data_IF_204100469884
#
_entry.id   IF_204100469884
#
_cell.length_a   1.000
_cell.length_b   1.000
_cell.length_c   1.000
_cell.angle_alpha   90.00
_cell.angle_beta   90.00
_cell.angle_gamma   90.00
#
_symmetry.space_group_name_H-M   'P 1'
#
loop_
_entity.id
_entity.type
_entity.pdbx_description
1 polymer ?
#
# COMPACT_ATOMS: atom_id res chain seq x y z
N UNK A 1 12.57 28.10 -67.64
CA UNK A 1 11.74 26.77 -68.05
C UNK A 1 12.08 25.51 -67.32
N UNK A 2 10.47 24.76 -66.91
CA UNK A 2 11.09 23.45 -66.62
C UNK A 2 10.70 23.25 -64.93
N UNK A 3 9.21 22.76 -63.89
CA UNK A 3 9.02 22.52 -62.83
C UNK A 3 9.51 21.24 -62.80
N UNK A 4 9.75 20.85 -61.52
CA UNK A 4 9.23 19.11 -61.06
C UNK A 4 9.78 19.21 -59.49
N UNK A 5 8.44 19.11 -58.68
CA UNK A 5 8.20 18.61 -57.69
C UNK A 5 8.75 17.24 -57.54
N UNK A 6 8.83 16.38 -56.13
CA UNK A 6 8.23 15.39 -55.62
C UNK A 6 8.65 15.17 -54.13
N UNK A 7 8.00 15.38 -52.89
CA UNK A 7 8.22 14.18 -51.94
C UNK A 7 8.94 13.46 -51.52
N UNK A 8 8.76 13.76 -50.05
CA UNK A 8 8.54 12.53 -49.00
C UNK A 8 8.69 12.81 -47.86
N UNK A 9 7.63 13.45 -47.12
CA UNK A 9 7.96 13.73 -45.55
C UNK A 9 7.53 12.31 -44.86
N UNK A 10 8.52 11.96 -44.17
CA UNK A 10 8.78 10.71 -43.29
C UNK A 10 8.08 11.08 -41.71
N UNK A 11 7.00 10.93 -41.54
CA UNK A 11 6.04 11.29 -40.36
C UNK A 11 6.24 9.85 -39.35
N UNK A 12 7.49 10.39 -38.82
CA UNK A 12 7.61 8.91 -37.59
C UNK A 12 6.66 9.01 -36.33
N UNK A 13 5.60 8.88 -36.50
CA UNK A 13 4.48 8.50 -35.49
C UNK A 13 4.67 7.78 -34.53
N UNK A 14 5.95 7.78 -33.50
CA UNK A 14 6.37 6.91 -32.59
C UNK A 14 4.89 7.05 -31.67
N UNK A 15 4.21 5.66 -31.84
CA UNK A 15 3.27 5.64 -30.70
C UNK A 15 3.49 4.63 -29.40
N UNK A 16 3.83 5.55 -28.48
CA UNK A 16 4.01 5.03 -27.14
C UNK A 16 3.33 4.63 -27.03
N UNK A 17 3.19 3.54 -26.80
CA UNK A 17 1.99 2.42 -26.27
C UNK A 17 2.16 2.17 -25.06
N UNK A 18 2.05 3.35 -24.08
CA UNK A 18 1.77 3.22 -22.39
C UNK A 18 1.39 1.83 -22.09
N UNK A 19 2.06 0.86 -22.32
CA UNK A 19 1.98 -0.42 -21.32
C UNK A 19 1.92 0.12 -20.08
N UNK A 20 0.60 0.44 -18.98
CA UNK A 20 0.39 0.17 -17.92
C UNK A 20 1.39 -1.33 -17.27
N UNK A 21 2.53 -1.16 -17.28
CA UNK A 21 2.48 -2.19 -16.34
C UNK A 21 2.33 -1.80 -14.52
N UNK A 22 1.08 -3.09 -14.71
CA UNK A 22 0.90 -2.75 -13.04
C UNK A 22 1.81 -3.91 -12.67
N UNK A 23 2.86 -3.08 -12.04
CA UNK A 23 3.59 -3.92 -10.97
C UNK A 23 2.57 -4.33 -9.83
N UNK A 24 2.40 -5.50 -9.92
CA UNK A 24 2.05 -5.83 -8.90
C UNK A 24 3.04 -5.77 -7.86
N UNK A 25 2.80 -4.82 -6.59
CA UNK A 25 3.55 -4.32 -5.89
C UNK A 25 3.98 -5.48 -4.88
N UNK A 26 5.42 -6.22 -4.63
CA UNK A 26 5.87 -7.29 -4.19
C UNK A 26 4.87 -7.23 -2.61
N UNK A 27 3.95 -7.45 -2.66
CA UNK A 27 3.04 -7.59 -0.94
C UNK A 27 4.09 -8.61 -0.38
N UNK A 28 4.67 -8.07 0.77
CA UNK A 28 5.48 -9.04 2.01
C UNK A 28 4.33 -9.54 2.39
N UNK A 29 5.25 -10.73 3.30
CA UNK A 29 3.96 -11.65 4.31
C UNK A 29 3.17 -10.76 5.39
N UNK A 30 4.14 -9.96 6.03
CA UNK A 30 3.99 -8.68 6.97
C UNK A 30 2.61 -7.73 6.34
N UNK A 31 2.87 -7.43 5.24
CA UNK A 31 1.72 -6.91 5.09
C UNK A 31 0.60 -7.33 4.83
N UNK A 32 0.76 -8.96 3.86
CA UNK A 32 -0.29 -9.76 3.64
C UNK A 32 -1.10 -10.22 5.29
N UNK A 33 -0.13 -10.54 6.44
CA UNK A 33 -0.75 -10.38 7.65
C UNK A 33 -1.84 -9.46 8.20
N UNK A 34 -1.09 -8.73 7.72
CA UNK A 34 -1.83 -6.62 8.05
C UNK A 34 -2.89 -6.92 7.27
N UNK A 35 -2.83 -7.23 6.16
CA UNK A 35 -4.62 -6.88 5.74
C UNK A 35 -5.47 -7.63 5.91
N UNK A 36 -5.22 -9.46 6.14
CA UNK A 36 -5.92 -10.13 6.70
C UNK A 36 -6.46 -9.81 8.25
N UNK A 37 -5.64 -9.18 8.70
CA UNK A 37 -5.99 -9.05 10.34
C UNK A 37 -7.14 -7.52 10.36
N UNK A 38 -6.73 -6.48 9.40
CA UNK A 38 -7.48 -5.71 9.19
C UNK A 38 -8.92 -6.09 8.41
N UNK A 39 -9.12 -6.87 7.35
CA UNK A 39 -10.21 -7.27 7.17
C UNK A 39 -11.19 -7.79 8.14
N UNK A 40 -10.24 -8.60 8.99
CA UNK A 40 -11.23 -9.51 9.88
C UNK A 40 -11.44 -8.37 11.25
N UNK A 41 -10.89 -7.54 11.67
CA UNK A 41 -10.61 -6.60 12.64
C UNK A 41 -12.44 -5.79 13.11
N UNK A 42 -13.20 -6.64 14.05
CA UNK A 42 -14.00 -5.98 14.30
C UNK A 42 -13.65 -4.59 15.54
N UNK A 43 -13.61 -4.47 16.74
CA UNK A 43 -13.24 -3.28 17.24
C UNK A 43 -11.27 -3.15 17.56
N UNK A 44 -11.21 -4.26 17.91
CA UNK A 44 -9.82 -4.06 18.11
C UNK A 44 -8.60 -5.59 17.68
N UNK A 45 -7.95 -5.93 17.49
CA UNK A 45 -6.95 -7.13 17.15
C UNK A 45 -7.54 -7.60 18.19
N UNK A 46 -7.45 -8.98 18.06
CA UNK A 46 -7.83 -10.49 19.28
C UNK A 46 -6.37 -11.03 19.49
N UNK A 47 -6.85 -11.94 20.63
CA UNK A 47 -5.47 -12.31 20.96
C UNK A 47 -4.12 -13.11 20.07
N UNK A 48 -4.70 -13.19 18.94
CA UNK A 48 -4.10 -14.12 17.80
C UNK A 48 -3.36 -13.00 16.65
N UNK A 49 -4.01 -12.30 17.00
CA UNK A 49 -3.83 -10.77 15.70
C UNK A 49 -2.96 -9.98 16.54
N UNK A 50 -3.11 -10.12 17.73
CA UNK A 50 -2.26 -9.24 18.47
C UNK A 50 -0.97 -10.04 18.64
N UNK A 51 -0.31 -11.14 18.09
CA UNK A 51 0.60 -11.88 18.69
C UNK A 51 1.00 -11.69 17.63
N UNK A 52 0.22 -11.77 16.43
CA UNK A 52 0.89 -11.70 15.00
C UNK A 52 1.59 -10.56 14.40
N UNK A 53 0.66 -9.44 15.52
CA UNK A 53 1.50 -8.19 14.79
C UNK A 53 2.68 -8.05 16.39
N UNK A 54 2.83 -8.40 17.11
CA UNK A 54 3.75 -8.28 17.94
C UNK A 54 4.74 -8.53 17.72
N UNK A 55 4.75 -10.25 16.52
CA UNK A 55 6.38 -10.69 15.82
C UNK A 55 6.58 -9.89 14.79
N UNK A 56 5.69 -9.29 14.15
CA UNK A 56 6.00 -8.23 13.13
C UNK A 56 6.75 -7.40 13.54
N UNK A 57 6.69 -6.91 14.47
CA UNK A 57 6.95 -5.65 14.96
C UNK A 57 8.25 -5.59 15.70
N UNK A 58 8.54 -6.81 16.38
CA UNK A 58 10.07 -7.29 16.61
C UNK A 58 10.55 -7.73 15.91
N UNK A 59 10.21 -8.40 14.39
CA UNK A 59 11.18 -9.34 13.56
C UNK A 59 12.29 -8.35 12.25
N UNK A 60 13.29 -8.92 12.84
CA UNK A 60 14.36 -8.28 12.02
C UNK A 60 14.60 -8.44 10.89
N UNK A 61 13.42 -9.28 10.12
CA UNK A 61 13.41 -9.04 8.71
C UNK A 61 12.31 -8.55 7.98
N UNK A 62 11.75 -8.23 8.50
CA UNK A 62 10.58 -7.13 8.34
C UNK A 62 11.24 -5.83 8.46
N UNK A 63 10.55 -4.37 7.34
CA UNK A 63 11.24 -3.48 7.11
C UNK A 63 10.85 -2.53 8.34
N UNK A 64 11.62 -1.04 8.25
CA UNK A 64 11.08 -0.34 10.10
C UNK A 64 9.46 -0.03 9.31
N UNK A 65 9.22 0.28 8.30
CA UNK A 65 8.13 0.90 8.02
C UNK A 65 6.97 -0.56 8.70
N UNK A 66 7.19 -1.75 8.30
CA UNK A 66 6.18 -3.03 8.50
C UNK A 66 6.22 -3.16 10.08
N UNK A 67 7.08 -2.74 10.74
CA UNK A 67 6.62 -2.80 12.66
C UNK A 67 6.22 -1.82 12.60
N UNK A 68 6.88 -0.51 12.18
CA UNK A 68 5.79 0.37 12.96
C UNK A 68 4.44 0.30 12.40
N UNK A 69 3.87 0.22 11.25
CA UNK A 69 2.14 -0.62 10.84
C UNK A 69 1.87 -1.61 11.45
N UNK A 70 2.47 -2.75 12.10
CA UNK A 70 2.13 -3.88 12.38
C UNK A 70 1.83 -3.16 14.40
N UNK A 71 2.95 -2.57 14.68
CA UNK A 71 2.39 -1.95 16.00
C UNK A 71 1.25 -0.97 15.69
N UNK A 72 0.80 -0.10 15.24
CA UNK A 72 0.01 1.06 15.09
C UNK A 72 -1.16 0.27 14.84
N UNK A 73 -1.35 -0.83 14.09
CA UNK A 73 -2.76 -1.68 14.06
C UNK A 73 -2.67 -2.14 15.71
N UNK A 74 -1.67 -3.08 16.08
CA UNK A 74 -1.96 -3.55 17.38
C UNK A 74 -2.39 -2.80 18.34
N UNK A 75 -2.51 -1.27 18.34
CA UNK A 75 -2.71 -0.95 19.38
C UNK A 75 -4.14 0.10 18.75
N UNK A 76 -4.61 -0.46 17.91
CA UNK A 76 -6.16 0.01 17.92
C UNK A 76 -7.03 -0.12 18.36
N UNK A 77 -7.89 0.78 18.80
CA UNK A 77 -9.53 0.88 19.11
C UNK A 77 -10.20 1.27 18.04
N UNK A 78 -11.08 0.71 16.98
CA UNK A 78 -12.09 1.24 16.05
C UNK A 78 -11.25 2.13 15.06
N UNK A 79 -10.23 2.91 15.93
CA UNK A 79 -9.63 3.88 14.61
C UNK A 79 -8.20 3.80 15.28
N UNK A 80 -7.26 4.77 14.47
CA UNK A 80 -5.58 4.47 14.92
C UNK A 80 -5.69 5.86 16.05
N UNK A 81 -4.25 5.45 16.93
CA UNK A 81 -4.36 6.75 17.90
C UNK A 81 -4.28 7.77 17.22
N UNK A 82 -4.46 8.71 18.10
CA UNK A 82 -4.24 10.13 17.74
C UNK A 82 -2.54 10.50 17.55
N UNK A 83 -1.85 9.39 18.62
CA UNK A 83 -0.33 9.70 18.51
C UNK A 83 0.40 9.00 17.21
N UNK A 84 -0.04 7.73 17.10
CA UNK A 84 0.23 7.03 15.73
C UNK A 84 -0.03 7.63 14.46
N UNK A 85 -0.55 8.87 14.21
CA UNK A 85 -0.85 9.65 13.01
C UNK A 85 0.03 10.25 12.43
N UNK A 86 0.92 11.24 13.12
CA UNK A 86 2.21 11.75 13.02
C UNK A 86 3.45 10.68 11.88
N UNK A 87 3.54 9.20 12.92
CA UNK A 87 4.24 8.63 11.77
C UNK A 87 3.99 7.62 10.77
N UNK A 88 2.51 7.40 10.65
CA UNK A 88 1.84 7.00 9.79
C UNK A 88 1.79 7.58 8.07
N UNK A 89 1.68 9.15 8.81
CA UNK A 89 2.36 10.23 7.87
C UNK A 89 3.41 10.27 7.27
N UNK A 90 4.72 9.82 8.19
CA UNK A 90 6.03 9.78 7.73
C UNK A 90 6.10 8.88 6.70
N UNK A 91 5.23 7.13 7.07
CA UNK A 91 5.44 6.51 5.94
C UNK A 91 4.91 6.47 4.71
N UNK A 92 3.12 7.14 5.14
CA UNK A 92 2.71 7.41 3.71
C UNK A 92 3.29 8.64 3.06
N UNK A 93 4.29 9.27 3.43
CA UNK A 93 5.02 10.46 2.56
C UNK A 93 6.28 9.91 2.55
N UNK A 94 6.74 8.48 2.89
CA UNK A 94 8.28 8.31 2.43
C UNK A 94 8.76 7.98 0.91
N UNK A 95 9.46 8.59 0.77
CA UNK A 95 9.52 7.94 -0.86
C UNK A 95 10.75 6.83 -0.70
N UNK A 96 11.22 6.45 0.44
CA UNK A 96 11.73 5.34 0.72
C UNK A 96 10.97 4.16 1.12
N UNK A 97 9.50 4.27 1.40
CA UNK A 97 8.44 3.05 1.50
C UNK A 97 8.54 2.34 0.48
N UNK A 98 7.98 1.41 0.02
CA UNK A 98 7.36 0.88 -0.82
C UNK A 98 5.85 1.09 -0.99
N UNK A 99 5.32 0.77 -1.97
CA UNK A 99 3.98 1.05 -2.46
C UNK A 99 2.88 0.51 -1.75
N UNK A 100 3.21 -0.76 -1.34
CA UNK A 100 1.78 -1.39 -0.82
C UNK A 100 2.06 -0.58 1.15
N UNK A 101 3.54 -0.51 1.37
CA UNK A 101 3.47 -0.30 2.76
C UNK A 101 2.88 1.40 2.79
N UNK A 102 3.04 2.32 1.92
CA UNK A 102 2.76 3.48 1.60
C UNK A 102 1.15 3.90 1.77
N UNK A 103 0.09 2.64 0.69
CA UNK A 103 -1.26 2.59 0.36
C UNK A 103 -1.55 2.13 1.99
N UNK A 104 -1.26 1.14 2.01
CA UNK A 104 -1.71 0.48 3.93
C UNK A 104 -1.58 1.85 4.82
N UNK A 105 -0.33 2.22 5.05
CA UNK A 105 -0.59 3.54 5.85
C UNK A 105 -1.73 4.57 5.71
N UNK A 106 -1.80 5.03 3.90
CA UNK A 106 -2.96 5.69 3.48
C UNK A 106 -4.35 4.66 3.72
N UNK A 107 -4.44 3.98 4.25
CA UNK A 107 -5.32 3.47 4.98
C UNK A 107 -6.10 3.23 5.83
N UNK A 108 -4.33 2.92 7.07
CA UNK A 108 -5.28 3.52 8.36
C UNK A 108 -4.90 4.74 8.91
N UNK A 109 -4.28 5.66 8.05
CA UNK A 109 -4.69 6.75 8.07
C UNK A 109 -6.58 7.73 7.69
N UNK A 110 -6.98 6.89 7.27
CA UNK A 110 -8.48 7.00 6.82
C UNK A 110 -9.41 5.85 7.68
N UNK A 111 -8.71 5.18 8.35
CA UNK A 111 -9.61 4.36 9.27
C UNK A 111 -10.31 4.63 9.68
N UNK A 112 -12.02 4.12 9.88
CA UNK A 112 -12.34 4.37 11.09
C UNK A 112 -13.93 3.51 10.67
N UNK A 113 -13.86 2.85 12.27
CA UNK A 113 -14.45 1.69 12.64
C UNK A 113 -14.63 0.56 11.63
N UNK A 114 -14.62 0.45 10.43
CA UNK A 114 -14.19 -0.47 9.71
C UNK A 114 -13.48 0.15 8.50
N UNK A 115 -12.57 -0.91 7.08
CA UNK A 115 -12.39 -0.75 6.15
C UNK A 115 -13.59 -0.18 4.98
N UNK A 116 -13.47 0.88 4.35
CA UNK A 116 -14.21 1.53 3.31
C UNK A 116 -14.20 0.19 2.13
N UNK A 117 -15.52 -0.35 1.36
CA UNK A 117 -15.42 -1.11 0.77
C UNK A 117 -14.93 -1.36 -0.46
N UNK A 118 -14.18 -0.21 -1.32
CA UNK A 118 -13.17 -0.25 -2.21
C UNK A 118 -11.94 -0.35 -1.52
N UNK A 119 -11.46 -0.01 -0.37
CA UNK A 119 -10.31 -0.85 0.78
C UNK A 119 -10.19 -1.70 0.87
N UNK A 120 -11.51 -2.87 0.76
CA UNK A 120 -11.40 -4.54 1.64
C UNK A 120 -11.25 -4.96 0.00
N UNK A 121 -11.55 -4.66 -1.50
CA UNK A 121 -10.59 -5.20 -2.14
C UNK A 121 -9.38 -5.25 -2.37
N UNK A 122 -8.87 -3.72 -1.83
CA UNK A 122 -7.01 -4.08 -2.29
C UNK A 122 -6.56 -4.98 -0.96
N UNK A 123 -6.92 -4.94 0.60
CA UNK A 123 -6.43 -5.58 1.49
C UNK A 123 -6.99 -7.05 1.27
N UNK A 124 -8.11 -7.86 0.59
CA UNK A 124 -8.14 -9.27 -0.18
C UNK A 124 -7.28 -9.59 -0.95
N UNK A 125 -6.82 -8.64 -1.91
CA UNK A 125 -5.91 -8.86 -3.11
C UNK A 125 -4.56 -8.89 -2.45
N UNK A 126 -4.33 -7.86 -1.27
CA UNK A 126 -2.64 -8.34 -0.04
C UNK A 126 -2.90 -9.60 0.44
N UNK A 127 -4.22 -10.54 1.28
CA UNK A 127 -4.37 -11.49 1.77
C UNK A 127 -4.05 -12.52 1.00
N UNK A 128 -4.05 -13.05 -0.21
CA UNK A 128 -4.01 -13.94 -1.57
C UNK A 128 -2.93 -14.36 -1.82
#
# INVERSE_FOLDING_TARGET
>A
MKMKALTLAVLFSSSISMHTISQAADTSLAIEQMAEIILELEARPDQDAQMTLDDISKDSSSTDNERLLASTIKNMDRKIRPDDKPQLMKVWLSPAASETERELAKILLRFDDAPADSVKDTLSHWAE
#
